data_IF_177508247548
#
_entry.id   IF_177508247548
#
_cell.length_a   1.000
_cell.length_b   1.000
_cell.length_c   1.000
_cell.angle_alpha   90.00
_cell.angle_beta   90.00
_cell.angle_gamma   90.00
#
_symmetry.space_group_name_H-M   'P 1'
#
loop_
_entity.id
_entity.type
_entity.pdbx_description
1 polymer ?
#
# COMPACT_ATOMS: atom_id res chain seq x y z
N UNK A 1 8.23 9.14 13.77
CA UNK A 1 7.77 8.17 14.27
C UNK A 1 6.35 7.62 14.99
N UNK A 2 6.87 8.06 16.08
CA UNK A 2 5.90 7.59 17.49
C UNK A 2 4.62 8.75 17.29
N UNK A 3 3.98 10.15 16.51
CA UNK A 3 3.09 10.29 16.14
C UNK A 3 2.31 9.82 15.27
N UNK A 4 2.61 8.90 14.50
CA UNK A 4 2.09 8.36 13.19
C UNK A 4 1.16 7.36 13.60
N UNK A 5 2.10 6.83 14.73
CA UNK A 5 2.06 5.69 15.18
C UNK A 5 1.34 5.18 16.47
N UNK A 6 0.85 6.80 17.19
CA UNK A 6 0.58 6.88 18.06
C UNK A 6 -1.52 6.04 17.95
N UNK A 7 -1.89 5.47 18.59
CA UNK A 7 -2.69 4.89 18.75
C UNK A 7 -3.50 3.39 17.74
N UNK A 8 -1.74 3.61 17.31
CA UNK A 8 -2.07 2.23 15.79
C UNK A 8 -1.55 0.91 16.63
N UNK A 9 -2.06 -0.12 16.25
CA UNK A 9 -1.54 -1.33 16.42
C UNK A 9 -0.33 -1.60 15.42
N UNK A 10 0.37 -2.41 15.44
CA UNK A 10 0.69 -2.52 14.10
C UNK A 10 1.27 -4.48 14.31
N UNK A 11 0.99 -4.40 13.07
CA UNK A 11 0.89 -6.34 12.84
C UNK A 11 1.97 -6.52 12.13
N UNK A 12 2.76 -5.79 11.43
CA UNK A 12 3.81 -6.27 10.68
C UNK A 12 4.98 -5.42 10.09
N UNK A 13 6.19 -5.47 9.77
CA UNK A 13 7.19 -4.93 9.06
C UNK A 13 8.05 -5.68 8.32
N UNK A 14 8.58 -4.89 7.14
CA UNK A 14 9.59 -5.30 6.74
C UNK A 14 10.34 -4.32 6.14
N UNK A 15 11.79 -4.30 6.27
CA UNK A 15 13.01 -3.31 6.45
C UNK A 15 13.51 -4.02 4.48
N UNK A 16 14.45 -2.92 3.84
CA UNK A 16 15.45 -2.99 3.16
C UNK A 16 16.37 -2.07 3.18
N UNK A 17 17.31 -1.75 2.34
CA UNK A 17 18.37 -1.07 2.55
C UNK A 17 17.99 0.38 2.56
N UNK A 18 17.22 0.86 2.15
CA UNK A 18 16.68 2.28 1.70
C UNK A 18 15.32 2.62 2.36
N UNK A 19 14.93 1.58 3.22
CA UNK A 19 13.07 1.98 3.57
C UNK A 19 12.68 1.37 4.76
N UNK A 20 11.64 1.15 5.01
CA UNK A 20 10.74 0.27 6.06
C UNK A 20 9.41 0.58 5.77
N UNK A 21 8.55 -0.61 5.81
CA UNK A 21 7.16 -0.47 5.23
C UNK A 21 6.69 -1.27 6.77
N UNK A 22 5.59 -0.52 7.17
CA UNK A 22 4.78 -0.86 8.34
C UNK A 22 3.19 -1.36 8.03
N UNK A 23 2.67 -2.67 8.61
CA UNK A 23 1.60 -2.57 8.47
C UNK A 23 0.94 -2.81 10.11
N UNK A 24 -0.08 -1.81 9.74
CA UNK A 24 -1.30 -1.64 10.58
C UNK A 24 -2.33 -2.92 10.81
N UNK A 25 -2.96 -3.21 12.07
CA UNK A 25 -4.04 -4.12 12.31
C UNK A 25 -5.51 -3.86 11.20
N UNK A 26 -5.66 -2.53 11.02
CA UNK A 26 -6.53 -2.06 10.45
C UNK A 26 -6.15 -1.87 8.97
N UNK A 27 -5.22 -2.77 8.85
CA UNK A 27 -4.49 -2.80 6.95
C UNK A 27 -4.11 -1.97 6.81
N UNK A 28 -4.00 -0.32 7.08
CA UNK A 28 -3.32 0.48 6.52
C UNK A 28 -1.47 0.41 6.51
N UNK A 29 -1.02 0.85 5.20
CA UNK A 29 0.02 0.64 4.91
C UNK A 29 0.83 1.72 5.60
N UNK A 30 2.28 1.94 5.85
CA UNK A 30 2.97 3.12 6.20
C UNK A 30 4.86 2.84 5.65
N UNK A 31 5.05 3.93 4.86
CA UNK A 31 6.59 3.56 4.13
C UNK A 31 6.93 4.89 4.40
N UNK A 32 8.81 4.67 5.34
CA UNK A 32 9.90 5.75 5.20
C UNK A 32 11.13 5.17 5.10
N UNK A 33 12.24 6.37 4.43
CA UNK A 33 13.47 5.51 4.37
C UNK A 33 14.25 6.94 3.70
N UNK A 34 14.68 6.29 2.59
CA UNK A 34 15.79 7.16 2.15
C UNK A 34 15.23 8.44 1.02
N UNK A 35 15.29 9.55 1.21
CA UNK A 35 14.22 10.38 0.70
C UNK A 35 13.09 10.83 1.44
N UNK A 36 12.18 9.74 1.78
CA UNK A 36 11.40 10.17 2.36
C UNK A 36 10.93 9.85 4.29
N UNK A 37 12.00 10.95 4.63
CA UNK A 37 11.95 10.69 6.29
C UNK A 37 11.23 11.08 6.74
N UNK A 38 10.06 11.15 6.48
CA UNK A 38 8.67 11.11 7.42
C UNK A 38 7.74 10.13 6.50
N UNK A 39 7.12 9.60 7.78
CA UNK A 39 6.04 8.05 7.43
C UNK A 39 5.18 8.98 6.40
N UNK A 40 4.50 8.14 5.68
CA UNK A 40 3.79 8.42 4.32
C UNK A 40 2.97 6.93 4.56
N UNK A 41 1.29 7.44 4.41
CA UNK A 41 0.60 6.19 4.11
C UNK A 41 0.14 5.80 2.41
N UNK A 42 0.64 4.73 2.53
CA UNK A 42 0.64 3.91 1.36
C UNK A 42 -0.71 3.70 0.48
N UNK A 43 -1.41 4.43 -0.46
CA UNK A 43 -2.46 4.21 -0.59
C UNK A 43 -2.91 2.94 -1.22
N UNK A 44 -3.09 2.15 -1.01
CA UNK A 44 -3.31 0.30 -1.61
C UNK A 44 -4.88 0.40 -1.70
N UNK A 45 -5.25 1.18 -3.24
CA UNK A 45 -7.14 0.85 -3.33
C UNK A 45 -6.95 0.40 -4.97
N UNK A 46 -8.44 0.00 -5.31
CA UNK A 46 -8.76 -0.52 -6.48
C UNK A 46 -9.47 0.37 -7.05
N UNK A 47 -9.25 0.70 -8.62
CA UNK A 47 -10.43 2.00 -9.22
C UNK A 47 -11.49 0.35 -9.53
N UNK A 48 -12.84 0.69 -8.94
CA UNK A 48 -13.81 0.04 -9.39
C UNK A 48 -14.15 0.49 -10.66
N UNK A 49 -13.79 -0.10 -12.30
CA UNK A 49 -14.68 0.67 -13.30
C UNK A 49 -15.81 -0.80 -13.01
N UNK A 50 -17.40 0.09 -13.12
CA UNK A 50 -18.47 -0.65 -13.46
C UNK A 50 -18.58 -0.63 -14.93
N UNK A 51 -18.87 -1.44 -15.26
CA UNK A 51 -18.97 -2.04 -16.86
C UNK A 51 -20.08 -1.70 -16.55
N UNK A 52 -20.44 -0.99 -17.91
CA UNK A 52 -22.00 -0.21 -18.33
C UNK A 52 -21.90 1.33 -18.88
N UNK A 53 -22.10 1.23 -19.85
CA UNK A 53 -21.92 2.01 -21.25
C UNK A 53 -22.72 3.35 -20.92
N UNK A 54 -21.96 4.04 -19.70
CA UNK A 54 -21.85 5.46 -19.17
C UNK A 54 -21.27 5.88 -18.97
N UNK A 55 -20.64 7.22 -19.40
CA UNK A 55 -19.87 7.97 -18.98
C UNK A 55 -19.34 8.54 -17.65
N UNK A 56 -20.35 7.91 -16.77
CA UNK A 56 -20.41 8.33 -15.09
C UNK A 56 -18.54 7.30 -14.98
N UNK A 57 -17.50 8.34 -14.65
CA UNK A 57 -16.32 8.28 -14.17
C UNK A 57 -16.59 8.41 -12.31
N UNK A 58 -17.35 7.23 -11.59
CA UNK A 58 -17.39 7.50 -10.22
C UNK A 58 -15.77 7.03 -9.93
N UNK A 59 -14.85 7.73 -9.75
CA UNK A 59 -13.52 7.23 -9.00
C UNK A 59 -13.97 6.86 -7.59
N UNK A 60 -14.55 5.55 -7.30
CA UNK A 60 -14.61 4.91 -6.32
C UNK A 60 -13.55 4.03 -6.11
N UNK A 61 -12.57 4.70 -5.29
CA UNK A 61 -11.60 4.04 -4.77
C UNK A 61 -12.16 3.47 -3.54
N UNK A 62 -12.05 1.93 -3.55
CA UNK A 62 -12.17 0.86 -2.25
C UNK A 62 -11.03 1.09 -1.87
N UNK A 63 -10.58 1.19 -0.54
CA UNK A 63 -9.87 0.66 0.49
C UNK A 63 -9.63 -0.38 0.76
N UNK A 64 -8.51 -1.73 0.32
CA UNK A 64 -8.37 -3.06 0.37
C UNK A 64 -7.67 -3.20 1.64
N UNK A 65 -8.19 -4.36 2.20
CA UNK A 65 -7.35 -4.53 3.42
C UNK A 65 -6.15 -5.30 3.24
N UNK A 66 -4.78 -5.13 3.32
CA UNK A 66 -3.76 -5.58 3.34
C UNK A 66 -3.47 -6.32 4.55
N UNK A 67 -2.71 -7.71 4.50
CA UNK A 67 -2.38 -8.83 5.06
C UNK A 67 -1.22 -8.99 5.11
N UNK A 68 -0.24 -8.98 4.32
CA UNK A 68 1.33 -9.02 4.57
C UNK A 68 2.09 -7.64 3.08
N UNK A 69 3.13 -7.62 3.73
CA UNK A 69 4.38 -6.82 3.18
C UNK A 69 5.45 -7.07 3.19
N UNK A 70 6.06 -6.48 1.93
CA UNK A 70 7.27 -7.11 1.81
C UNK A 70 8.13 -5.87 0.84
N UNK A 71 9.44 -5.67 1.49
CA UNK A 71 10.46 -4.51 1.18
C UNK A 71 11.68 -5.42 0.49
N UNK A 72 11.99 -5.04 -0.71
CA UNK A 72 12.85 -4.85 -1.64
C UNK A 72 13.87 -4.10 -1.64
N UNK A 73 14.92 -4.20 -2.47
CA UNK A 73 15.79 -3.48 -2.63
C UNK A 73 15.46 -1.50 -2.93
N UNK A 74 14.68 -1.46 -3.54
CA UNK A 74 14.18 -0.16 -3.99
C UNK A 74 12.65 -0.08 -3.88
N UNK A 75 11.94 -1.21 -3.73
CA UNK A 75 10.70 -1.57 -4.42
C UNK A 75 9.70 -2.11 -3.22
N UNK A 76 8.70 -1.84 -2.98
CA UNK A 76 7.46 -2.47 -1.75
C UNK A 76 6.44 -3.24 -2.58
N UNK A 77 5.69 -4.37 -1.88
CA UNK A 77 4.94 -5.09 -2.30
C UNK A 77 4.08 -4.94 -1.32
N UNK A 78 2.82 -5.38 -1.29
CA UNK A 78 1.64 -5.23 -0.57
C UNK A 78 0.89 -6.47 -0.88
N UNK A 79 0.28 -7.68 -0.34
CA UNK A 79 -1.33 -8.32 -0.59
C UNK A 79 -1.75 -8.15 0.21
N UNK A 80 -3.11 -7.99 -0.59
CA UNK A 80 -4.74 -8.06 0.00
C UNK A 80 -4.98 -9.15 0.36
N UNK A 81 -5.95 -8.71 1.37
CA UNK A 81 -7.33 -9.82 1.66
C UNK A 81 -7.79 -11.34 0.65
N UNK A 82 -8.29 -9.96 -0.13
CA UNK A 82 -8.87 -10.69 -1.41
C UNK A 82 -7.93 -11.13 -2.44
N UNK A 83 -6.33 -11.11 -2.56
CA UNK A 83 -5.71 -11.78 -3.22
C UNK A 83 -4.79 -11.42 -4.19
N UNK A 84 -5.26 -9.79 -4.04
CA UNK A 84 -4.56 -8.91 -4.94
C UNK A 84 -3.42 -8.56 -4.73
N UNK A 85 -2.29 -8.27 -5.58
CA UNK A 85 -1.14 -8.05 -5.49
C UNK A 85 -0.55 -6.91 -6.04
N UNK A 86 -0.01 -5.70 -4.96
CA UNK A 86 0.50 -4.32 -5.02
C UNK A 86 1.75 -4.21 -5.11
N UNK A 87 1.84 -3.19 -5.74
CA UNK A 87 3.70 -2.83 -5.92
C UNK A 87 3.98 -1.07 -5.81
N UNK A 88 4.85 -0.67 -5.04
CA UNK A 88 5.29 0.70 -5.56
C UNK A 88 6.92 0.92 -5.41
N UNK A 89 7.43 2.00 -5.76
CA UNK A 89 8.76 2.26 -5.65
C UNK A 89 8.77 3.64 -4.32
N UNK A 90 9.72 2.71 -3.38
CA UNK A 90 9.61 3.34 -2.11
C UNK A 90 10.41 4.36 -1.70
N UNK A 91 11.68 4.68 -3.04
CA UNK A 91 12.37 5.98 -2.99
C UNK A 91 11.90 6.95 -3.43
N UNK A 92 10.53 6.68 -3.79
CA UNK A 92 10.10 8.34 -4.44
C UNK A 92 8.95 9.11 -3.70
N UNK A 93 9.04 10.48 -3.57
CA UNK A 93 8.22 11.31 -2.48
C UNK A 93 6.57 10.97 -3.07
N UNK A 94 6.61 10.45 -4.26
CA UNK A 94 4.88 10.61 -5.21
C UNK A 94 4.89 9.25 -5.31
N UNK A 95 4.96 8.51 -4.27
CA UNK A 95 4.42 6.98 -3.90
C UNK A 95 3.30 6.60 -4.75
N UNK A 96 3.47 6.09 -5.99
CA UNK A 96 2.58 5.22 -6.91
C UNK A 96 2.43 3.66 -6.97
N UNK A 97 1.22 3.01 -6.01
CA UNK A 97 0.78 1.99 -5.78
C UNK A 97 -0.26 1.54 -6.88
N UNK A 98 0.97 0.54 -7.45
CA UNK A 98 0.07 -0.33 -8.70
C UNK A 98 -0.67 -1.27 -8.22
N UNK A 99 -1.89 -2.09 -8.59
CA UNK A 99 -1.68 -3.69 -9.34
C UNK A 99 -1.10 -3.84 -10.07
N UNK A 100 -0.26 -5.17 -9.79
CA UNK A 100 -0.02 -5.99 -10.51
C UNK A 100 -0.37 -7.67 -10.93
N UNK A 101 -1.12 -7.93 -10.09
CA UNK A 101 -1.71 -9.60 -10.20
C UNK A 101 -2.98 -9.57 -9.51
N UNK A 102 -3.75 -10.09 -9.72
CA UNK A 102 -5.39 -10.45 -9.09
C UNK A 102 -5.12 -12.09 -9.21
N UNK A 103 -5.43 -12.97 -8.33
CA UNK A 103 -5.45 -14.52 -7.99
C UNK A 103 -7.03 -14.72 -8.00
N UNK A 104 -7.20 -15.09 -9.27
CA UNK A 104 -8.49 -15.71 -9.53
C UNK A 104 -8.07 -17.23 -9.29
N UNK A 105 -9.18 -17.70 -8.78
CA UNK A 105 -9.20 -19.57 -8.83
C UNK A 105 -10.36 -19.56 -9.69
#
# INVERSE_FOLDING_TARGET
MVEYSKGKVLRGVSAAKYHTIVLGADGEVFTWGHRLVTPRRVVVARCLMKGGNTNLKFHRMERLQVISVAAGTTHSTALTADGALFYWVSSYPDIKCQQVWFLTC
#
